data_IF_267442382673
#
_entry.id   IF_267442382673
#
_cell.length_a   1.000
_cell.length_b   1.000
_cell.length_c   1.000
_cell.angle_alpha   90.00
_cell.angle_beta   90.00
_cell.angle_gamma   90.00
#
_symmetry.space_group_name_H-M   'P 1'
#
loop_
_entity.id
_entity.type
_entity.pdbx_description
1 polymer ?
#
# COMPACT_ATOMS: atom_id res chain seq x y z
N UNK A 1 6.83 24.86 -21.66
CA UNK A 1 5.97 25.65 -22.98
C UNK A 1 5.00 24.89 -23.48
N UNK A 2 3.90 24.87 -23.60
CA UNK A 2 2.77 24.97 -23.94
C UNK A 2 1.33 24.46 -23.55
N UNK A 3 0.58 25.44 -23.72
CA UNK A 3 -0.17 26.61 -24.15
C UNK A 3 -1.42 27.05 -23.55
N UNK A 4 -1.57 27.91 -24.19
CA UNK A 4 -2.79 28.65 -23.56
C UNK A 4 -4.19 28.20 -23.66
N UNK A 5 -4.96 28.55 -22.71
CA UNK A 5 -6.74 28.57 -23.06
C UNK A 5 -7.61 27.86 -23.92
N UNK A 6 -8.22 26.96 -22.81
CA UNK A 6 -9.65 26.59 -23.38
C UNK A 6 -10.67 25.95 -22.50
N UNK A 7 -11.87 25.56 -22.30
CA UNK A 7 -13.05 25.57 -21.35
C UNK A 7 -13.09 23.94 -21.20
N UNK A 8 -12.21 23.01 -21.48
CA UNK A 8 -12.53 21.74 -21.27
C UNK A 8 -11.32 21.34 -20.82
N UNK A 9 -11.88 21.19 -18.74
CA UNK A 9 -10.62 20.49 -18.11
C UNK A 9 -10.97 18.70 -17.68
N UNK A 10 -10.38 18.59 -19.04
CA UNK A 10 -10.02 16.68 -18.97
C UNK A 10 -9.30 16.49 -19.79
N UNK A 11 -8.00 16.37 -19.91
CA UNK A 11 -7.64 15.49 -18.88
C UNK A 11 -5.82 15.48 -18.84
N UNK A 12 -5.67 15.76 -17.81
CA UNK A 12 -4.45 15.89 -16.96
C UNK A 12 -4.93 15.74 -14.94
N UNK A 13 -4.26 14.76 -14.52
CA UNK A 13 -4.68 13.95 -13.41
C UNK A 13 -4.55 15.25 -12.23
N UNK A 14 -5.17 15.78 -11.28
CA UNK A 14 -5.30 16.31 -9.86
C UNK A 14 -3.85 16.01 -9.20
N UNK A 15 -2.92 16.10 -9.35
CA UNK A 15 -1.40 16.52 -8.81
C UNK A 15 -1.52 18.07 -8.18
N UNK A 16 -2.44 18.99 -8.73
CA UNK A 16 -2.69 20.26 -7.79
C UNK A 16 -3.79 20.08 -6.95
N UNK A 17 -4.66 19.24 -6.48
CA UNK A 17 -6.03 19.28 -6.29
C UNK A 17 -5.74 18.77 -4.47
N UNK A 18 -4.41 18.20 -4.19
CA UNK A 18 -4.17 18.07 -2.95
C UNK A 18 -2.45 17.63 -2.80
N UNK A 19 -1.68 18.99 -2.70
CA UNK A 19 -0.59 19.09 -2.62
C UNK A 19 0.08 18.49 -1.10
N UNK A 20 -0.27 18.84 -0.43
CA UNK A 20 -0.06 18.44 0.94
C UNK A 20 -0.76 17.03 1.31
N UNK A 21 -1.33 16.39 0.50
CA UNK A 21 -1.88 14.48 0.42
C UNK A 21 -1.05 14.13 1.40
N UNK A 22 -1.30 13.43 2.55
CA UNK A 22 -0.44 12.55 3.42
C UNK A 22 -1.47 11.20 3.28
N UNK A 23 -0.76 9.73 2.33
CA UNK A 23 -1.26 8.76 2.44
C UNK A 23 -1.33 8.32 4.30
N UNK A 24 -2.85 7.57 4.20
CA UNK A 24 -3.01 7.17 5.70
C UNK A 24 -2.00 6.02 6.01
N UNK A 25 -1.50 5.87 7.41
CA UNK A 25 -0.21 5.03 7.67
C UNK A 25 -0.63 3.64 8.90
N UNK A 26 -0.40 2.25 9.01
CA UNK A 26 -0.79 1.72 9.90
C UNK A 26 0.22 1.14 10.39
N UNK A 27 0.13 0.62 11.44
CA UNK A 27 0.88 -0.09 12.79
C UNK A 27 0.48 -1.13 12.82
N UNK A 28 1.40 -2.08 12.73
CA UNK A 28 1.11 -3.87 13.02
C UNK A 28 2.10 -4.40 13.84
N UNK A 29 1.49 -4.78 15.40
CA UNK A 29 2.47 -5.53 16.61
C UNK A 29 2.04 -7.11 16.46
N UNK A 30 3.30 -7.27 16.57
CA UNK A 30 3.34 -9.22 16.95
C UNK A 30 3.60 -9.26 18.48
N UNK A 31 2.51 -9.30 19.04
CA UNK A 31 2.42 -9.88 20.81
C UNK A 31 3.16 -11.09 20.93
N UNK A 32 2.78 -11.42 20.37
CA UNK A 32 2.51 -13.31 20.55
C UNK A 32 4.01 -13.81 19.98
N UNK A 33 4.49 -13.59 19.02
CA UNK A 33 5.54 -13.63 17.92
C UNK A 33 6.83 -14.77 18.82
N UNK A 34 6.97 -16.00 17.67
CA UNK A 34 8.00 -16.97 18.34
C UNK A 34 9.70 -16.61 18.33
N UNK A 35 10.47 -16.53 18.95
CA UNK A 35 11.73 -16.35 18.67
C UNK A 35 12.77 -16.76 17.95
N UNK A 36 13.64 -16.73 17.71
CA UNK A 36 14.60 -17.68 16.73
C UNK A 36 13.88 -18.44 15.79
N UNK A 37 12.76 -18.20 15.05
CA UNK A 37 11.91 -18.71 13.83
C UNK A 37 11.44 -17.86 12.79
N UNK A 38 11.57 -18.14 11.61
CA UNK A 38 11.00 -17.00 10.48
C UNK A 38 9.79 -17.42 10.26
N UNK A 39 9.22 -16.26 10.23
CA UNK A 39 7.59 -15.88 10.12
C UNK A 39 7.42 -15.33 8.88
N UNK A 40 6.49 -16.17 8.24
CA UNK A 40 5.66 -15.50 7.07
C UNK A 40 4.38 -15.17 7.06
N UNK A 41 4.88 -13.31 7.11
CA UNK A 41 3.45 -12.73 7.76
C UNK A 41 3.05 -12.85 6.53
N UNK A 42 1.42 -12.08 5.66
CA UNK A 42 0.84 -11.73 4.86
C UNK A 42 -0.35 -10.85 5.04
N UNK A 43 -0.34 -9.50 5.30
CA UNK A 43 -1.06 -8.56 5.55
C UNK A 43 -2.10 -7.90 4.31
N UNK A 44 -3.22 -8.62 4.01
CA UNK A 44 -4.50 -7.95 3.32
C UNK A 44 -5.53 -6.72 3.33
N UNK A 45 -5.50 -6.29 2.34
CA UNK A 45 -6.78 -4.84 2.70
C UNK A 45 -7.99 -5.40 2.44
N UNK A 46 -9.07 -5.38 3.04
CA UNK A 46 -10.37 -5.41 3.06
C UNK A 46 -10.88 -4.47 2.70
N UNK A 47 -11.52 -4.68 1.85
CA UNK A 47 -12.37 -3.46 1.08
C UNK A 47 -12.91 -4.12 -0.09
N UNK A 48 -14.19 -2.71 0.08
CA UNK A 48 -14.82 -3.35 -1.47
C UNK A 48 -14.22 -3.13 -2.36
N UNK A 49 -14.79 -3.98 -3.61
CA UNK A 49 -13.83 -3.38 -5.04
C UNK A 49 -12.61 -3.29 -4.97
N UNK A 50 -11.95 -3.90 -3.96
CA UNK A 50 -10.49 -4.57 -4.05
C UNK A 50 -10.13 -6.05 -4.38
N UNK A 51 -9.31 -6.66 -5.34
CA UNK A 51 -9.33 -7.80 -5.35
C UNK A 51 -7.89 -7.64 -4.70
N UNK A 52 -7.04 -8.62 -3.78
CA UNK A 52 -6.08 -8.94 -3.48
C UNK A 52 -5.89 -10.44 -3.90
N UNK A 53 -6.34 -10.98 -4.22
CA UNK A 53 -6.07 -12.51 -4.81
C UNK A 53 -5.25 -13.06 -5.92
N UNK A 54 -4.69 -12.22 -6.92
CA UNK A 54 -3.86 -12.06 -8.13
C UNK A 54 -2.68 -12.92 -7.59
N UNK A 55 -2.57 -13.89 -8.14
CA UNK A 55 -1.07 -14.65 -8.61
C UNK A 55 -0.43 -13.79 -9.15
N UNK A 56 -0.56 -13.53 -9.91
CA UNK A 56 0.88 -12.34 -10.78
C UNK A 56 0.64 -11.14 -10.18
N UNK A 57 -0.47 -10.44 -9.64
CA UNK A 57 -0.04 -9.01 -9.00
C UNK A 57 0.22 -9.63 -7.19
N UNK A 58 1.06 -9.28 -6.90
CA UNK A 58 1.52 -10.23 -5.27
C UNK A 58 1.66 -8.95 -4.46
N UNK A 59 1.40 -7.54 -5.15
CA UNK A 59 1.46 -6.27 -4.46
C UNK A 59 -0.05 -5.32 -4.35
N UNK A 60 -0.67 -5.83 -5.18
CA UNK A 60 -2.35 -5.12 -5.18
C UNK A 60 -2.68 -5.75 -4.09
N UNK A 61 -3.08 -4.89 -3.18
CA UNK A 61 -3.95 -5.06 -1.80
C UNK A 61 -3.33 -5.74 -1.22
N UNK A 62 -2.32 -6.74 -1.56
CA UNK A 62 -1.38 -7.67 -0.31
C UNK A 62 -0.05 -7.63 0.10
N UNK A 63 0.36 -7.35 1.26
CA UNK A 63 1.63 -7.33 0.88
C UNK A 63 2.37 -8.41 1.86
N UNK A 64 3.48 -9.62 1.48
CA UNK A 64 3.91 -10.54 2.27
C UNK A 64 5.33 -10.27 2.48
N UNK A 65 5.61 -10.37 3.90
CA UNK A 65 6.89 -10.34 4.12
C UNK A 65 7.60 -11.58 4.91
N UNK A 66 9.09 -11.65 5.36
CA UNK A 66 9.18 -12.94 6.38
C UNK A 66 9.57 -12.08 7.56
N UNK A 67 9.89 -12.58 8.40
CA UNK A 67 10.34 -11.56 9.37
C UNK A 67 10.95 -12.70 10.97
N UNK A 68 12.28 -12.42 10.78
CA UNK A 68 12.83 -13.57 11.93
C UNK A 68 13.09 -12.57 13.38
N UNK A 69 12.94 -12.66 14.19
CA UNK A 69 12.76 -12.17 15.65
C UNK A 69 13.88 -13.01 16.53
N UNK A 70 15.52 -12.13 16.73
CA UNK A 70 16.19 -12.65 17.43
C UNK A 70 16.30 -11.95 18.97
N UNK A 71 16.34 -12.56 19.90
CA UNK A 71 16.37 -12.23 20.92
C UNK A 71 17.96 -12.73 21.97
N UNK A 72 18.55 -11.85 21.92
CA UNK A 72 19.96 -11.98 22.90
C UNK A 72 19.95 -12.50 24.23
#
# INVERSE_FOLDING_TARGET
>A
ALLRTGPYWSILGCSYCNVNYTQPVVAVQFSNATSNTEHHVECRLNAAGLRADDERDKFAGRVAFRLRINRD
#
